data_IF_118289815279
#
_entry.id   IF_118289815279
#
_cell.length_a   1.000
_cell.length_b   1.000
_cell.length_c   1.000
_cell.angle_alpha   90.00
_cell.angle_beta   90.00
_cell.angle_gamma   90.00
#
_symmetry.space_group_name_H-M   'P 1'
#
loop_
_entity.id
_entity.type
_entity.pdbx_description
1 polymer ?
#
# COMPACT_ATOMS: atom_id res chain seq x y z
N UNK A 1 -2.92 23.47 17.33
CA UNK A 1 -1.44 23.14 17.11
C UNK A 1 -1.72 21.56 15.98
N UNK A 2 -0.68 21.53 14.90
CA UNK A 2 -0.84 20.27 14.07
C UNK A 2 -0.19 18.99 15.32
N UNK A 3 -0.36 18.30 15.71
CA UNK A 3 0.07 17.17 16.16
C UNK A 3 0.31 16.07 15.10
N UNK A 4 1.74 14.75 14.94
CA UNK A 4 1.60 13.53 14.44
C UNK A 4 1.79 12.41 15.02
N UNK A 5 1.53 11.48 14.96
CA UNK A 5 1.38 10.10 15.63
C UNK A 5 3.05 9.35 14.77
N UNK A 6 4.12 9.22 15.60
CA UNK A 6 5.07 8.31 14.89
C UNK A 6 5.40 7.44 16.04
N UNK A 7 5.41 6.04 16.24
CA UNK A 7 5.52 5.17 16.68
C UNK A 7 4.94 5.13 18.11
N UNK A 8 3.59 5.32 17.78
CA UNK A 8 2.45 5.43 19.27
C UNK A 8 2.63 6.29 20.06
N UNK A 9 3.64 7.68 19.43
CA UNK A 9 4.10 8.35 20.61
C UNK A 9 3.20 9.95 19.45
N UNK A 10 2.78 10.75 19.94
CA UNK A 10 2.46 12.18 19.87
C UNK A 10 3.58 13.31 19.52
N UNK A 11 3.09 13.79 18.74
CA UNK A 11 4.52 14.70 18.66
C UNK A 11 3.51 16.48 17.69
N UNK A 12 3.88 17.84 18.76
CA UNK A 12 3.55 18.94 18.02
C UNK A 12 4.41 18.76 17.10
N UNK A 13 3.84 19.17 15.91
CA UNK A 13 4.81 19.16 14.54
C UNK A 13 5.52 21.03 14.98
N UNK A 14 4.84 21.72 15.41
CA UNK A 14 5.77 22.96 15.74
C UNK A 14 7.01 23.23 16.50
N UNK A 15 7.22 21.71 17.44
CA UNK A 15 8.03 21.35 17.97
C UNK A 15 8.95 20.54 17.72
N UNK A 16 8.89 19.65 16.32
CA UNK A 16 9.79 19.37 15.09
C UNK A 16 10.93 20.34 14.92
N UNK A 17 12.22 19.94 15.07
CA UNK A 17 13.28 20.40 14.45
C UNK A 17 12.89 20.47 12.58
N UNK A 18 13.68 21.57 11.74
CA UNK A 18 13.77 21.27 10.96
C UNK A 18 14.00 20.21 10.00
N UNK A 19 15.00 19.31 10.44
CA UNK A 19 15.42 18.46 10.18
C UNK A 19 14.59 17.38 10.31
N UNK A 20 13.84 16.98 11.55
CA UNK A 20 12.84 16.38 11.72
C UNK A 20 11.51 16.08 10.85
N UNK A 21 11.07 17.61 10.54
CA UNK A 21 9.93 17.92 9.58
C UNK A 21 10.43 17.51 7.95
N UNK A 22 11.81 17.41 7.44
CA UNK A 22 11.72 16.85 6.30
C UNK A 22 11.64 15.76 6.53
N UNK A 23 12.71 14.99 7.45
CA UNK A 23 12.20 13.20 7.67
C UNK A 23 10.79 12.69 7.58
N UNK A 24 9.95 13.76 8.19
CA UNK A 24 8.71 13.09 8.26
C UNK A 24 8.10 13.27 6.75
N UNK A 25 8.43 14.21 5.99
CA UNK A 25 7.99 14.77 4.64
C UNK A 25 8.43 13.37 3.54
N UNK A 26 9.84 13.06 3.93
CA UNK A 26 10.36 11.85 3.30
C UNK A 26 9.48 10.59 3.61
N UNK A 27 9.08 10.42 4.72
CA UNK A 27 8.53 9.29 5.33
C UNK A 27 6.97 9.01 4.72
N UNK A 28 6.02 10.08 4.95
CA UNK A 28 4.75 10.17 4.25
C UNK A 28 4.83 9.74 2.93
N UNK A 29 5.33 10.75 2.16
CA UNK A 29 5.97 10.23 0.63
C UNK A 29 6.11 8.59 0.84
N UNK A 30 6.93 7.88 1.31
CA UNK A 30 7.21 6.44 1.02
C UNK A 30 5.91 6.07 1.65
N UNK A 31 5.45 6.16 2.30
CA UNK A 31 4.30 5.46 3.10
C UNK A 31 3.13 5.20 1.62
N UNK A 32 2.75 6.79 1.20
CA UNK A 32 2.19 6.89 0.13
C UNK A 32 1.65 5.94 -1.02
N UNK A 33 3.38 5.91 -1.25
CA UNK A 33 4.25 5.01 -2.64
C UNK A 33 3.53 3.64 -2.08
N UNK A 34 4.24 2.88 -1.07
CA UNK A 34 3.91 1.90 -0.24
C UNK A 34 2.14 1.63 -0.60
N UNK A 35 1.69 2.33 0.08
CA UNK A 35 -0.17 2.07 -0.19
C UNK A 35 -0.58 2.08 -2.05
N UNK A 36 0.34 2.90 -2.55
CA UNK A 36 0.14 2.97 -3.91
C UNK A 36 0.34 1.58 -4.90
N UNK A 37 1.39 0.88 -4.55
CA UNK A 37 2.11 -0.24 -4.99
C UNK A 37 0.99 -1.53 -4.25
N UNK A 38 0.50 -1.37 -2.96
CA UNK A 38 -0.16 -2.98 -2.42
C UNK A 38 -1.44 -2.65 -3.20
N UNK A 39 -1.66 -1.34 -3.60
CA UNK A 39 -3.62 -1.32 -4.05
C UNK A 39 -3.05 -2.05 -5.53
N UNK A 40 -2.13 -1.76 -6.57
CA UNK A 40 -1.92 -2.30 -7.84
C UNK A 40 -1.50 -3.85 -7.90
N UNK A 41 -0.84 -4.17 -6.37
CA UNK A 41 -0.34 -5.53 -6.32
C UNK A 41 -2.08 -6.09 -6.22
N UNK A 42 -2.80 -5.90 -5.54
CA UNK A 42 -4.44 -6.18 -5.22
C UNK A 42 -5.03 -6.57 -6.55
N UNK A 43 -4.98 -5.34 -7.55
CA UNK A 43 -5.79 -5.36 -8.91
C UNK A 43 -5.20 -6.39 -9.48
N UNK A 44 -3.62 -6.51 -9.65
CA UNK A 44 -2.49 -7.65 -10.49
C UNK A 44 -3.10 -9.53 -9.83
N UNK A 45 -3.41 -8.98 -8.54
CA UNK A 45 -3.73 -10.35 -8.16
C UNK A 45 -5.06 -10.85 -8.62
N UNK A 46 -6.19 -9.89 -8.66
CA UNK A 46 -7.60 -10.24 -8.97
C UNK A 46 -7.42 -10.49 -10.61
N UNK A 47 -6.32 -9.96 -11.66
CA UNK A 47 -6.61 -9.78 -12.84
C UNK A 47 -6.01 -11.83 -13.37
N UNK A 48 -4.60 -11.79 -12.53
CA UNK A 48 -3.83 -13.37 -12.51
C UNK A 48 -5.46 -14.42 -12.43
N UNK A 49 -6.19 -13.90 -11.34
CA UNK A 49 -6.91 -14.97 -10.57
C UNK A 49 -8.10 -15.14 -11.90
N UNK A 50 -8.74 -14.50 -12.51
CA UNK A 50 -9.24 -14.01 -13.48
C UNK A 50 -8.77 -14.88 -14.99
N UNK A 51 -7.46 -14.36 -15.31
CA UNK A 51 -6.55 -15.37 -16.67
C UNK A 51 -6.32 -16.64 -16.27
N UNK A 52 -6.23 -17.00 -14.91
CA UNK A 52 -6.34 -18.19 -14.29
C UNK A 52 -7.34 -19.15 -14.72
N UNK A 53 -8.45 -18.52 -14.29
CA UNK A 53 -10.04 -19.56 -14.62
C UNK A 53 -10.09 -19.57 -15.63
N UNK A 54 -9.72 -18.77 -16.77
CA UNK A 54 -10.55 -18.45 -18.39
C UNK A 54 -9.01 -20.00 -19.03
N UNK A 55 -8.11 -19.58 -18.16
CA UNK A 55 -7.43 -20.30 -19.12
C UNK A 55 -7.77 -22.24 -18.87
N UNK A 56 -7.89 -22.62 -17.44
CA UNK A 56 -8.75 -23.60 -16.71
C UNK A 56 -10.04 -23.79 -18.00
N UNK A 57 -11.01 -23.34 -18.36
CA UNK A 57 -12.37 -23.20 -19.35
C UNK A 57 -11.58 -23.50 -20.59
N UNK A 58 -10.76 -23.03 -21.37
CA UNK A 58 -9.49 -23.06 -22.45
C UNK A 58 -9.58 -24.63 -22.22
N UNK A 59 -8.62 -24.92 -21.44
CA UNK A 59 -7.71 -26.39 -20.96
C UNK A 59 -9.44 -27.63 -21.01
N UNK A 60 -10.61 -26.94 -21.07
CA UNK A 60 -11.07 -28.14 -20.49
C UNK A 60 -10.85 -29.21 -19.38
N UNK A 61 -10.42 -28.51 -18.19
CA UNK A 61 -10.17 -28.74 -16.72
C UNK A 61 -11.46 -28.77 -16.32
N UNK A 62 -12.31 -29.29 -16.08
CA UNK A 62 -13.43 -29.26 -15.62
C UNK A 62 -13.14 -28.26 -13.85
N UNK A 63 -13.82 -27.37 -13.92
CA UNK A 63 -13.88 -26.50 -11.96
C UNK A 63 -14.18 -27.90 -11.39
N UNK A 64 -12.91 -27.98 -10.36
CA UNK A 64 -13.28 -29.25 -9.39
C UNK A 64 -14.50 -28.75 -8.48
N UNK A 65 -16.01 -29.19 -8.49
CA UNK A 65 -16.86 -29.07 -7.62
C UNK A 65 -16.80 -29.88 -6.48
#
# INVERSE_FOLDING_TARGET
MATVTIDEKEYEIDDLSDEAKAQLGSLNFADAELARLTALVAAMQTARNTYAAALKEVLGEPEDE
#
